data_IF_347965943174
#
_entry.id   IF_347965943174
#
_cell.length_a   1.000
_cell.length_b   1.000
_cell.length_c   1.000
_cell.angle_alpha   90.00
_cell.angle_beta   90.00
_cell.angle_gamma   90.00
#
_symmetry.space_group_name_H-M   'P 1'
#
loop_
_entity.id
_entity.type
_entity.pdbx_description
1 polymer ?
#
# COMPACT_ATOMS: atom_id res chain seq x y z
N UNK A 1 -12.26 2.97 27.20
CA UNK A 1 -11.41 3.46 27.92
C UNK A 1 -9.67 2.96 27.33
N UNK A 2 -9.48 4.35 26.81
CA UNK A 2 -8.20 4.38 26.74
C UNK A 2 -6.99 3.73 27.64
N UNK A 3 -5.86 3.09 26.79
CA UNK A 3 -4.90 2.64 27.56
C UNK A 3 -3.97 3.35 27.58
N UNK A 4 -2.79 4.06 28.70
CA UNK A 4 -1.88 4.78 28.94
C UNK A 4 -0.66 4.42 27.42
N UNK A 5 -0.78 3.09 27.15
CA UNK A 5 -0.20 2.80 25.99
C UNK A 5 -0.56 3.45 24.84
N UNK A 6 -1.93 2.99 24.58
CA UNK A 6 -2.64 3.73 23.20
C UNK A 6 -2.32 5.28 23.72
N UNK A 7 -3.19 6.10 24.20
CA UNK A 7 -2.37 7.22 24.32
C UNK A 7 -0.96 7.64 23.87
N UNK A 8 -0.03 7.23 24.60
CA UNK A 8 1.23 7.53 23.64
C UNK A 8 1.31 7.08 22.03
N UNK A 9 0.92 5.92 21.96
CA UNK A 9 1.18 5.62 20.73
C UNK A 9 0.05 6.81 19.63
N UNK A 10 -0.93 7.39 20.09
CA UNK A 10 -1.49 8.42 19.91
C UNK A 10 -1.17 9.44 19.59
N UNK A 11 -0.08 10.14 20.82
CA UNK A 11 0.39 11.42 20.22
C UNK A 11 1.63 11.46 19.23
N UNK A 12 2.08 10.42 19.71
CA UNK A 12 3.44 10.30 18.44
C UNK A 12 2.49 10.06 16.82
N UNK A 13 1.51 9.54 16.84
CA UNK A 13 0.81 9.26 15.44
C UNK A 13 0.41 10.90 14.78
N UNK A 14 0.10 11.49 15.99
CA UNK A 14 -0.62 12.51 15.11
C UNK A 14 0.65 14.04 15.36
N UNK A 15 1.70 13.61 16.14
CA UNK A 15 3.18 13.97 16.28
C UNK A 15 3.68 14.15 14.62
N UNK A 16 3.46 13.13 14.22
CA UNK A 16 3.80 12.57 12.90
C UNK A 16 3.25 13.42 11.41
N UNK A 17 1.64 13.15 12.26
CA UNK A 17 0.94 13.87 10.40
C UNK A 17 0.81 15.18 10.61
N UNK A 18 1.20 15.92 11.97
CA UNK A 18 1.31 17.49 11.60
C UNK A 18 3.21 17.97 11.82
N UNK A 19 3.56 17.07 11.35
CA UNK A 19 5.19 17.04 10.70
C UNK A 19 6.27 17.46 12.32
N UNK A 20 5.52 17.50 13.48
CA UNK A 20 6.05 17.58 14.62
C UNK A 20 7.50 16.75 14.73
N UNK A 21 7.33 15.59 14.04
CA UNK A 21 8.69 14.83 13.81
C UNK A 21 8.21 13.65 12.82
N UNK A 22 9.58 12.99 12.83
CA UNK A 22 9.61 11.89 11.28
C UNK A 22 9.39 10.77 11.71
N UNK A 23 10.40 10.48 12.81
CA UNK A 23 10.45 9.23 13.49
C UNK A 23 10.47 9.39 14.98
N UNK A 24 10.52 8.26 15.44
CA UNK A 24 10.36 8.12 17.04
C UNK A 24 11.82 8.32 17.78
N UNK A 25 12.83 8.60 17.03
CA UNK A 25 13.95 9.38 17.82
C UNK A 25 13.81 10.93 18.02
N UNK A 26 13.27 11.23 16.89
CA UNK A 26 12.67 12.94 17.37
C UNK A 26 11.67 13.09 17.94
N UNK A 27 10.64 12.08 18.00
CA UNK A 27 9.78 12.23 19.25
C UNK A 27 10.36 11.77 20.70
N UNK A 28 11.04 11.26 20.26
CA UNK A 28 12.00 10.90 21.72
C UNK A 28 12.38 11.91 22.55
N UNK A 29 13.26 12.64 21.51
CA UNK A 29 13.98 14.14 21.62
C UNK A 29 13.06 15.36 22.03
N UNK A 30 11.95 15.55 21.50
CA UNK A 30 10.81 16.76 21.79
C UNK A 30 10.29 16.38 22.95
N UNK A 31 10.23 15.41 23.90
CA UNK A 31 9.99 14.93 25.01
C UNK A 31 10.62 14.60 26.35
N UNK A 32 12.06 14.89 25.73
CA UNK A 32 13.54 14.50 26.62
C UNK A 32 13.45 13.32 26.91
N UNK A 33 13.40 12.32 26.50
CA UNK A 33 13.31 11.00 26.90
C UNK A 33 14.65 10.31 26.06
N UNK A 34 15.18 9.10 26.46
CA UNK A 34 16.20 8.53 25.65
C UNK A 34 14.94 7.28 25.07
N UNK A 35 15.23 7.39 23.25
CA UNK A 35 14.48 6.17 22.77
C UNK A 35 14.06 4.78 23.32
N UNK A 36 14.53 4.51 23.58
CA UNK A 36 14.61 2.93 24.38
C UNK A 36 13.82 2.86 25.53
N UNK A 37 13.20 3.95 26.41
CA UNK A 37 12.17 4.61 27.40
C UNK A 37 11.05 5.09 26.27
N UNK A 38 11.29 5.08 25.18
CA UNK A 38 9.93 5.62 24.25
C UNK A 38 9.73 4.78 23.55
N UNK A 39 10.51 3.58 23.35
CA UNK A 39 9.94 2.54 22.43
C UNK A 39 9.53 1.72 23.57
N UNK A 40 9.49 1.74 24.90
CA UNK A 40 9.49 0.34 25.95
C UNK A 40 7.80 0.91 26.37
N UNK A 41 7.46 2.45 26.30
CA UNK A 41 6.50 2.86 26.68
C UNK A 41 5.44 2.62 25.76
N UNK A 42 5.95 2.66 24.15
CA UNK A 42 4.77 2.44 23.02
C UNK A 42 4.70 0.84 22.91
N UNK A 43 5.55 -0.36 23.57
CA UNK A 43 5.77 -1.52 23.69
C UNK A 43 5.06 -2.02 25.04
N UNK A 44 4.05 -1.13 25.57
CA UNK A 44 3.19 -1.56 26.60
C UNK A 44 3.97 -2.06 27.82
N UNK A 45 5.26 -1.85 28.12
CA UNK A 45 5.93 -2.01 29.07
C UNK A 45 5.27 -0.84 30.50
N UNK A 46 5.17 -1.64 31.47
CA UNK A 46 4.43 -0.69 33.16
C UNK A 46 5.05 -0.40 33.05
N UNK A 47 6.73 -0.70 33.86
CA UNK A 47 7.62 0.15 34.67
C UNK A 47 7.89 1.23 34.06
N UNK A 48 7.71 1.51 32.65
CA UNK A 48 7.71 3.23 31.87
C UNK A 48 6.83 3.78 31.56
N UNK A 49 5.63 3.32 31.96
CA UNK A 49 4.20 3.91 31.81
C UNK A 49 4.07 4.79 33.20
N UNK A 50 4.97 5.21 33.68
CA UNK A 50 4.83 5.74 34.94
C UNK A 50 4.20 7.87 34.99
N UNK A 51 3.27 7.38 35.95
CA UNK A 51 2.69 8.94 36.03
C UNK A 51 3.52 10.16 35.63
N UNK A 52 5.04 10.03 36.03
CA UNK A 52 6.03 11.27 35.42
C UNK A 52 6.32 11.11 33.96
N UNK A 53 6.00 10.15 33.51
CA UNK A 53 6.24 9.76 31.91
C UNK A 53 5.22 10.02 30.83
N UNK A 54 3.98 9.60 31.59
CA UNK A 54 2.60 10.29 30.78
C UNK A 54 2.44 11.69 30.82
N UNK A 55 2.86 12.42 32.53
CA UNK A 55 2.53 13.75 31.93
C UNK A 55 3.07 14.34 31.47
N UNK A 56 4.74 14.15 31.01
CA UNK A 56 5.47 14.47 29.73
C UNK A 56 4.97 14.23 28.18
N UNK A 57 4.06 13.07 28.53
CA UNK A 57 3.53 13.60 26.89
C UNK A 57 2.01 14.23 26.69
N UNK A 58 1.65 14.46 27.91
CA UNK A 58 0.53 15.16 28.30
C UNK A 58 1.00 16.95 27.74
N UNK A 59 1.96 17.10 28.81
CA UNK A 59 2.71 18.01 28.66
C UNK A 59 2.81 18.57 27.35
N UNK A 60 3.02 17.70 26.59
CA UNK A 60 3.57 17.89 25.10
C UNK A 60 2.86 18.02 24.60
N UNK A 61 1.52 17.13 23.96
CA UNK A 61 0.48 17.05 23.67
C UNK A 61 -0.76 18.48 23.79
N UNK A 62 -0.39 18.85 25.43
CA UNK A 62 -0.94 20.25 25.63
C UNK A 62 -0.71 21.60 25.08
N UNK A 63 0.86 21.71 24.72
CA UNK A 63 1.87 22.73 24.23
C UNK A 63 1.79 22.51 23.07
N UNK A 64 1.44 21.47 22.08
CA UNK A 64 0.88 21.81 20.70
C UNK A 64 -0.51 21.32 20.73
N UNK A 65 -1.61 21.29 21.05
CA UNK A 65 -2.41 21.41 21.32
C UNK A 65 -3.48 19.68 20.59
N UNK A 66 -2.72 19.06 20.81
CA UNK A 66 -2.80 17.73 20.09
C UNK A 66 -3.81 16.67 21.22
N UNK A 67 -4.96 17.10 21.43
CA UNK A 67 -5.79 16.31 22.44
C UNK A 67 -6.64 16.77 21.43
N UNK A 68 -6.96 18.17 21.19
CA UNK A 68 -8.24 19.18 20.65
C UNK A 68 -8.32 18.01 19.05
N UNK A 69 -7.83 17.07 18.56
CA UNK A 69 -7.99 16.30 17.83
C UNK A 69 -8.48 15.18 17.95
N UNK A 70 -8.74 14.66 18.90
CA UNK A 70 -10.44 13.55 18.99
C UNK A 70 -11.12 13.52 18.15
N UNK A 71 -11.26 14.59 17.15
CA UNK A 71 -12.04 14.37 15.76
C UNK A 71 -11.58 14.53 14.59
N UNK A 72 -9.78 14.36 14.61
CA UNK A 72 -10.01 13.48 13.57
C UNK A 72 -10.34 11.93 12.92
N UNK A 73 -11.45 12.29 13.06
CA UNK A 73 -12.36 11.09 12.21
C UNK A 73 -11.44 11.32 11.52
N UNK A 74 -10.66 9.27 10.99
CA UNK A 74 -10.32 9.05 9.83
C UNK A 74 -11.43 8.78 8.60
N UNK A 75 -11.25 10.77 8.30
CA UNK A 75 -11.61 11.17 6.87
C UNK A 75 -10.60 10.26 6.05
N UNK A 76 -11.24 8.83 5.50
CA UNK A 76 -10.47 8.53 4.74
C UNK A 76 -9.76 9.62 3.64
N UNK A 77 -7.84 9.11 3.90
CA UNK A 77 -7.89 10.41 3.11
C UNK A 77 -7.53 9.64 1.89
N UNK A 78 -8.61 10.58 0.80
CA UNK A 78 -8.63 10.16 -0.71
C UNK A 78 -7.74 9.59 -1.10
N UNK A 79 -7.04 9.01 -1.03
CA UNK A 79 -5.75 8.45 -1.64
C UNK A 79 -5.78 8.14 -3.56
N UNK A 80 -5.36 9.66 -3.85
CA UNK A 80 -5.89 9.63 -5.47
C UNK A 80 -4.89 8.94 -6.10
N UNK A 81 -4.78 7.74 -6.97
CA UNK A 81 -3.73 6.62 -7.67
C UNK A 81 -3.80 7.33 -9.03
N UNK A 82 -2.68 7.59 -9.62
CA UNK A 82 -3.07 7.09 -11.42
C UNK A 82 -3.85 6.51 -11.78
N UNK A 83 -4.60 6.68 -12.81
CA UNK A 83 -4.85 5.48 -13.45
C UNK A 83 -4.34 5.01 -14.97
N UNK A 84 -3.68 4.12 -14.81
CA UNK A 84 -2.74 4.17 -15.85
C UNK A 84 -3.55 3.83 -17.47
N UNK A 85 -3.31 4.93 -18.68
CA UNK A 85 -4.18 4.59 -19.74
C UNK A 85 -3.63 3.35 -20.58
N UNK A 86 -4.85 2.46 -21.19
CA UNK A 86 -4.88 1.35 -21.74
C UNK A 86 -3.85 1.19 -22.96
N UNK A 87 -3.55 2.80 -23.43
CA UNK A 87 -1.94 2.45 -24.25
C UNK A 87 -0.67 2.53 -23.71
N UNK A 88 -0.71 2.27 -22.33
CA UNK A 88 0.31 2.00 -21.66
C UNK A 88 0.98 0.25 -21.80
N UNK A 89 0.04 -0.27 -22.36
CA UNK A 89 0.34 -1.72 -22.60
C UNK A 89 1.00 -1.94 -24.08
N UNK A 90 1.27 -0.96 -24.27
CA UNK A 90 2.34 -1.24 -25.53
C UNK A 90 3.53 -0.75 -25.30
N UNK A 91 4.32 -0.12 -23.88
CA UNK A 91 5.21 -0.04 -23.60
C UNK A 91 5.06 -0.73 -22.24
N UNK A 92 6.62 -0.81 -21.19
CA UNK A 92 6.84 -1.47 -20.06
C UNK A 92 5.65 -0.50 -18.82
N UNK A 93 4.82 -1.13 -18.34
CA UNK A 93 4.65 -0.29 -16.97
C UNK A 93 5.94 0.68 -15.31
N UNK A 94 6.92 -0.14 -16.01
CA UNK A 94 7.83 0.36 -15.24
C UNK A 94 8.28 1.75 -16.33
N UNK A 95 7.82 1.59 -17.23
CA UNK A 95 8.81 3.22 -18.01
C UNK A 95 7.52 4.00 -17.58
N UNK A 96 6.68 3.60 -17.84
CA UNK A 96 5.05 4.40 -17.63
C UNK A 96 5.01 4.89 -16.25
N UNK A 97 5.57 4.25 -15.46
CA UNK A 97 5.65 4.62 -13.62
C UNK A 97 6.32 5.78 -13.54
N UNK A 98 7.49 5.54 -14.07
CA UNK A 98 8.57 6.84 -14.14
C UNK A 98 7.81 8.13 -14.86
N UNK A 99 7.04 8.06 -15.98
CA UNK A 99 6.76 9.24 -16.34
C UNK A 99 5.42 9.60 -16.31
N UNK A 100 4.44 8.68 -15.45
CA UNK A 100 3.53 9.45 -14.69
C UNK A 100 3.55 10.55 -13.64
N UNK A 101 4.97 10.76 -13.11
CA UNK A 101 5.02 12.09 -12.59
C UNK A 101 5.09 13.02 -13.59
N UNK A 102 5.11 12.99 -14.86
CA UNK A 102 5.13 14.16 -15.71
C UNK A 102 3.86 14.69 -16.37
N UNK A 103 2.98 13.29 -16.66
CA UNK A 103 1.55 13.53 -17.36
C UNK A 103 0.50 14.03 -16.57
N UNK A 104 -0.73 14.78 -16.88
CA UNK A 104 -1.96 15.08 -16.21
C UNK A 104 -2.54 13.71 -16.61
N UNK A 105 -2.27 12.37 -16.05
CA UNK A 105 -3.09 11.21 -16.09
C UNK A 105 -4.03 11.22 -14.60
N UNK A 106 -5.56 10.88 -15.07
CA UNK A 106 -6.46 10.84 -14.93
C UNK A 106 -6.15 10.48 -13.34
N UNK A 107 -6.77 10.58 -12.11
CA UNK A 107 -6.84 9.95 -11.06
C UNK A 107 -7.62 10.29 -10.47
N UNK A 108 -7.86 8.36 -10.14
CA UNK A 108 -9.32 8.13 -9.06
C UNK A 108 -9.04 7.78 -7.14
N UNK A 109 -9.91 8.04 -6.87
CA UNK A 109 -9.77 8.27 -5.65
C UNK A 109 -9.93 5.87 -5.03
N UNK A 110 -8.60 6.44 -4.26
CA UNK A 110 -8.56 4.85 -3.75
C UNK A 110 -9.06 4.81 -2.49
N UNK A 111 -10.14 3.45 -1.90
CA UNK A 111 -11.05 3.16 -0.64
C UNK A 111 -9.74 2.24 -0.03
N UNK A 112 -8.52 1.82 -0.74
CA UNK A 112 -7.63 0.99 -0.01
C UNK A 112 -6.18 1.53 0.10
N UNK A 113 -5.62 1.89 0.96
CA UNK A 113 -4.01 2.20 1.44
C UNK A 113 -3.37 1.34 0.99
N UNK A 114 -2.33 2.10 0.07
CA UNK A 114 -1.25 0.97 -0.59
C UNK A 114 -1.05 0.78 -2.00
N UNK A 115 -2.54 1.38 -2.33
CA UNK A 115 -2.22 1.36 -4.16
C UNK A 115 -1.67 2.37 -4.26
N UNK A 116 -0.47 1.63 -5.68
CA UNK A 116 0.29 2.50 -5.99
C UNK A 116 -0.22 3.04 -7.21
N UNK A 117 -1.02 2.51 -8.02
CA UNK A 117 -1.73 2.32 -9.34
C UNK A 117 -2.99 2.13 -9.46
N UNK A 118 -3.85 2.48 -10.29
CA UNK A 118 -4.97 1.77 -10.85
C UNK A 118 -4.86 2.01 -12.53
N UNK A 119 -5.40 0.59 -13.15
CA UNK A 119 -5.82 0.27 -14.59
C UNK A 119 -6.97 -0.20 -15.02
N UNK A 120 -7.32 0.13 -16.06
CA UNK A 120 -8.59 -0.63 -16.36
C UNK A 120 -8.62 -1.88 -17.35
N UNK A 121 -9.45 -2.92 -16.63
CA UNK A 121 -9.29 -4.50 -17.32
C UNK A 121 -9.59 -4.31 -18.92
N UNK A 122 -9.55 -4.84 -19.89
CA UNK A 122 -9.44 -5.09 -21.31
C UNK A 122 -9.48 -6.61 -21.64
N UNK A 123 -10.55 -6.84 -22.28
CA UNK A 123 -10.43 -8.49 -22.29
C UNK A 123 -11.22 -9.09 -21.52
N UNK A 124 -11.73 -10.54 -21.83
CA UNK A 124 -12.53 -11.26 -20.72
C UNK A 124 -11.72 -12.54 -20.35
N UNK A 125 -10.37 -12.27 -20.22
CA UNK A 125 -9.53 -14.03 -19.96
C UNK A 125 -9.86 -13.70 -18.35
N UNK A 126 -10.32 -12.93 -17.93
CA UNK A 126 -10.44 -13.00 -16.35
C UNK A 126 -11.99 -13.06 -15.81
N UNK A 127 -12.88 -12.71 -16.65
CA UNK A 127 -14.32 -12.91 -16.62
C UNK A 127 -14.48 -14.52 -15.71
N UNK A 128 -15.53 -14.46 -15.04
CA UNK A 128 -16.27 -13.20 -14.72
C UNK A 128 -15.95 -12.02 -13.06
N UNK A 129 -14.39 -13.00 -12.62
CA UNK A 129 -14.05 -12.33 -11.63
C UNK A 129 -13.80 -10.64 -11.94
N UNK A 130 -13.38 -10.29 -12.93
CA UNK A 130 -12.63 -9.25 -13.76
C UNK A 130 -13.63 -8.89 -15.25
N UNK A 131 -14.43 -7.95 -14.70
CA UNK A 131 -15.11 -7.83 -15.81
C UNK A 131 -14.55 -6.85 -16.70
N UNK A 132 -14.60 -6.64 -18.16
CA UNK A 132 -13.84 -6.00 -19.51
C UNK A 132 -14.72 -4.71 -18.85
N UNK A 133 -13.74 -3.64 -18.81
CA UNK A 133 -13.97 -2.21 -18.13
C UNK A 133 -14.06 -1.92 -16.84
N UNK A 134 -14.00 -3.07 -16.28
CA UNK A 134 -13.61 -2.50 -14.18
C UNK A 134 -12.25 -1.91 -14.57
N UNK A 135 -12.47 -0.81 -13.10
CA UNK A 135 -10.81 -0.98 -12.89
C UNK A 135 -10.16 -1.55 -11.40
N UNK A 136 -8.67 -2.23 -11.44
CA UNK A 136 -8.37 -2.40 -10.98
C UNK A 136 -6.84 -1.66 -9.62
N UNK A 137 -7.13 -1.42 -8.63
CA UNK A 137 -6.12 -0.85 -7.85
C UNK A 137 -5.01 -1.66 -7.96
N UNK A 138 -4.19 -2.02 -8.36
CA UNK A 138 -2.83 -2.89 -7.83
C UNK A 138 -1.49 -2.16 -7.31
N UNK A 139 -0.96 -2.36 -6.99
CA UNK A 139 0.52 -2.58 -6.02
C UNK A 139 1.92 -3.14 -6.65
N UNK A 140 3.16 -2.46 -6.74
CA UNK A 140 4.52 -2.74 -7.05
C UNK A 140 4.79 -3.56 -6.16
N UNK A 141 5.31 -4.76 -6.36
CA UNK A 141 5.89 -6.03 -6.31
C UNK A 141 7.32 -5.69 -6.05
N UNK A 142 7.73 -5.48 -4.95
CA UNK A 142 9.95 -5.40 -5.53
C UNK A 142 10.60 -6.92 -5.04
N UNK A 143 11.68 -6.91 -5.01
CA UNK A 143 12.64 -8.24 -5.43
C UNK A 143 12.34 -9.15 -3.49
N UNK A 144 12.25 -8.64 -3.09
CA UNK A 144 12.16 -8.92 -1.63
C UNK A 144 11.00 -9.01 -0.77
N UNK A 145 9.90 -8.64 -1.66
CA UNK A 145 8.24 -9.20 -1.44
C UNK A 145 8.12 -10.13 -1.73
N UNK A 146 7.30 -11.30 -0.99
CA UNK A 146 6.81 -12.61 -1.45
C UNK A 146 5.40 -12.00 -2.02
N UNK A 147 6.08 -13.18 -3.02
CA UNK A 147 4.35 -13.52 -4.33
C UNK A 147 3.55 -14.53 -3.70
N UNK A 148 2.25 -14.34 -3.33
CA UNK A 148 1.33 -15.35 -2.97
C UNK A 148 0.76 -15.90 -4.14
N UNK A 149 1.35 -17.59 -3.95
CA UNK A 149 0.78 -17.91 -5.50
C UNK A 149 -0.70 -18.06 -5.13
N UNK A 150 -1.99 -18.49 -6.36
CA UNK A 150 -3.16 -18.70 -6.29
C UNK A 150 -3.95 -16.81 -6.88
N UNK A 151 -2.79 -15.56 -6.01
CA UNK A 151 -3.77 -14.65 -6.22
C UNK A 151 -3.30 -14.05 -7.59
N UNK A 152 -4.07 -13.02 -8.07
CA UNK A 152 -4.25 -12.33 -9.47
C UNK A 152 -3.14 -11.41 -9.23
N UNK A 153 -2.48 -11.38 -10.18
CA UNK A 153 -1.38 -10.30 -10.93
C UNK A 153 -1.26 -9.29 -11.86
N UNK A 154 -1.25 -8.42 -11.87
CA UNK A 154 -0.61 -7.71 -13.38
C UNK A 154 1.18 -8.02 -13.69
N UNK A 155 1.40 -8.66 -14.82
CA UNK A 155 2.50 -8.48 -15.23
C UNK A 155 2.82 -7.74 -15.98
N UNK A 156 3.77 -7.02 -16.22
CA UNK A 156 4.32 -6.52 -17.27
C UNK A 156 5.48 -7.10 -17.97
N UNK A 157 5.49 -7.45 -18.91
CA UNK A 157 6.19 -8.55 -19.91
C UNK A 157 6.65 -7.73 -21.05
N UNK A 158 7.63 -8.37 -21.63
CA UNK A 158 7.92 -8.35 -23.09
C UNK A 158 6.73 -7.83 -24.25
N UNK A 159 5.86 -8.59 -24.29
CA UNK A 159 4.79 -8.81 -25.02
C UNK A 159 3.45 -8.11 -24.54
N UNK A 160 3.62 -7.07 -23.52
CA UNK A 160 2.40 -6.04 -22.76
C UNK A 160 2.16 -6.12 -21.51
N UNK A 161 1.08 -6.17 -20.62
CA UNK A 161 0.27 -6.27 -19.37
C UNK A 161 -0.36 -7.08 -19.91
N UNK A 162 -0.16 -8.21 -18.86
CA UNK A 162 -1.66 -9.08 -18.77
C UNK A 162 -1.70 -9.61 -17.17
N UNK A 163 -2.93 -9.67 -16.77
CA UNK A 163 -3.84 -10.15 -15.15
C UNK A 163 -3.92 -11.55 -15.49
N UNK A 164 -3.09 -12.32 -14.68
CA UNK A 164 -3.63 -13.70 -14.37
C UNK A 164 -3.76 -14.00 -12.83
N UNK A 165 -3.84 -15.15 -12.87
CA UNK A 165 -3.67 -15.46 -11.04
C UNK A 165 -2.52 -16.38 -11.55
N UNK A 166 -1.52 -16.24 -10.75
CA UNK A 166 -0.61 -16.92 -10.51
C UNK A 166 -0.01 -18.53 -9.87
N UNK A 167 0.74 -19.02 -10.45
CA UNK A 167 0.82 -20.57 -9.21
C UNK A 167 2.88 -20.46 -9.97
N UNK A 168 3.26 -21.70 -8.73
CA UNK A 168 4.64 -21.84 -8.76
C UNK A 168 4.45 -22.98 -10.55
N UNK A 169 5.62 -23.33 -10.68
CA UNK A 169 5.44 -24.44 -11.57
C UNK A 169 7.14 -25.09 -10.89
N UNK A 170 7.40 -26.51 -11.16
CA UNK A 170 8.34 -27.37 -11.26
C UNK A 170 10.27 -26.18 -10.89
N UNK A 171 10.02 -25.79 -11.91
CA UNK A 171 10.93 -24.58 -12.02
C UNK A 171 10.92 -23.17 -11.56
N UNK A 172 11.62 -23.03 -10.32
CA UNK A 172 11.34 -21.63 -9.75
C UNK A 172 11.89 -20.09 -10.75
N UNK A 173 12.23 -20.76 -11.74
CA UNK A 173 12.54 -19.62 -12.84
C UNK A 173 11.14 -19.54 -13.90
N UNK A 174 10.20 -19.92 -13.87
CA UNK A 174 8.76 -20.66 -14.41
C UNK A 174 8.02 -20.30 -14.12
N UNK A 175 6.47 -19.01 -14.10
CA UNK A 175 5.58 -19.34 -13.07
C UNK A 175 4.73 -19.75 -14.62
N UNK A 176 3.20 -20.03 -13.92
CA UNK A 176 2.33 -20.66 -14.35
C UNK A 176 1.42 -19.45 -14.28
N UNK A 177 0.62 -19.09 -15.34
CA UNK A 177 -0.48 -17.76 -15.34
C UNK A 177 -1.52 -18.76 -15.85
N UNK A 178 -2.73 -18.38 -15.27
CA UNK A 178 -3.84 -18.84 -15.06
C UNK A 178 -5.37 -17.80 -15.66
N UNK A 179 -6.13 -17.95 -15.96
CA UNK A 179 -7.28 -17.10 -16.69
C UNK A 179 -8.06 -17.78 -15.61
N UNK A 180 -9.04 -16.51 -15.40
CA UNK A 180 -10.35 -17.37 -15.13
C UNK A 180 -11.29 -17.53 -15.21
N UNK A 181 -11.34 -17.27 -17.03
CA UNK A 181 -12.01 -17.69 -17.63
C UNK A 181 -11.75 -18.92 -18.37
N UNK A 182 -12.05 -20.14 -18.42
CA UNK A 182 -11.85 -21.18 -19.10
C UNK A 182 -11.47 -21.64 -20.33
N UNK A 183 -12.03 -20.48 -20.95
CA UNK A 183 -11.83 -20.41 -22.67
C UNK A 183 -10.73 -20.37 -22.78
N UNK A 184 -9.76 -19.87 -21.80
CA UNK A 184 -8.02 -19.36 -21.58
C UNK A 184 -7.53 -20.39 -21.25
N UNK A 185 -6.81 -21.29 -22.06
CA UNK A 185 -6.00 -22.42 -21.66
C UNK A 185 -4.79 -21.38 -20.92
N UNK A 186 -3.63 -22.44 -20.05
CA UNK A 186 -2.93 -21.74 -19.00
C UNK A 186 -1.88 -21.71 -19.67
N UNK A 187 -0.80 -20.53 -19.79
CA UNK A 187 0.29 -20.58 -20.30
C UNK A 187 1.93 -20.34 -19.19
N UNK A 188 3.16 -20.41 -19.42
CA UNK A 188 3.93 -20.37 -19.05
C UNK A 188 4.40 -19.06 -19.24
N UNK A 189 5.36 -18.82 -18.09
CA UNK A 189 6.04 -17.40 -18.06
C UNK A 189 7.49 -17.44 -17.43
N UNK A 190 8.30 -17.20 -18.16
CA UNK A 190 9.96 -17.04 -17.61
C UNK A 190 9.90 -15.80 -16.52
N UNK A 191 10.29 -15.98 -15.51
CA UNK A 191 10.46 -14.83 -14.32
C UNK A 191 11.43 -13.37 -15.20
N UNK A 192 12.41 -13.57 -15.87
CA UNK A 192 13.73 -12.70 -16.43
C UNK A 192 12.62 -12.08 -17.49
N UNK A 193 11.65 -12.93 -18.14
CA UNK A 193 10.65 -12.01 -19.29
C UNK A 193 9.69 -10.82 -18.34
N UNK A 194 9.37 -10.95 -17.20
CA UNK A 194 9.02 -10.16 -16.25
C UNK A 194 9.51 -8.74 -15.92
N UNK A 195 9.11 -7.73 -16.19
CA UNK A 195 10.11 -6.21 -15.89
C UNK A 195 8.90 -5.56 -14.60
N UNK A 196 7.73 -6.59 -14.33
CA UNK A 196 7.15 -5.75 -13.21
C UNK A 196 6.39 -6.38 -12.43
N UNK A 197 5.71 -7.12 -11.50
CA UNK A 197 5.24 -7.47 -11.06
C UNK A 197 4.00 -6.44 -9.95
N UNK A 198 2.85 -6.37 -10.58
CA UNK A 198 1.86 -5.55 -9.23
C UNK A 198 0.95 -6.52 -8.80
N UNK A 199 0.66 -6.77 -7.77
CA UNK A 199 -0.65 -7.39 -7.22
C UNK A 199 -1.83 -6.43 -6.97
N UNK A 200 -3.20 -7.03 -7.82
CA UNK A 200 -4.38 -6.81 -7.35
C UNK A 200 -4.70 -6.92 -5.83
N UNK A 201 -5.35 -5.50 -5.29
CA UNK A 201 -5.46 -5.62 -4.45
C UNK A 201 -7.20 -5.42 -4.57
N UNK A 202 -7.42 -4.72 -5.21
CA UNK A 202 -9.03 -4.57 -5.34
C UNK A 202 -9.60 -3.87 -6.45
N UNK A 203 -11.11 -4.47 -6.85
CA UNK A 203 -11.54 -4.20 -7.82
C UNK A 203 -12.48 -3.20 -7.84
N UNK A 204 -12.92 -2.29 -8.99
CA UNK A 204 -13.60 -1.05 -8.53
C UNK A 204 -14.26 -1.02 -10.12
N UNK A 205 -15.86 -1.95 -9.74
CA UNK A 205 -16.60 -2.35 -10.86
C UNK A 205 -17.73 -0.42 -11.05
N UNK A 206 -17.37 -0.23 -12.37
CA UNK A 206 -18.39 0.92 -12.16
C UNK A 206 -19.64 0.31 -12.71
N UNK A 207 -20.70 0.24 -11.97
CA UNK A 207 -21.63 -0.03 -12.28
C UNK A 207 -22.50 1.29 -13.82
#
# INVERSE_FOLDING_TARGET
>A
METQQEYVNRIYRISTLRGLCRNQKEFADLLSVDRSTLNGAMNGREQILTGRFIKKVQDFADEHNLEIADEVTEQPQEVLVPLLPTSARAGTLADFAQTVTEYDCERIISPVKGADYAIQVTGDSMAPEYEPGCQVLIKKIFEDQFVEWGKTYVLDTMNGSVIKKIFPTEDPAVIECRSVNPQYPPFRVKCEHIHGWYRVLMILALK
#
